data_IF_094217749349
#
_entry.id   IF_094217749349
#
_cell.length_a   1.000
_cell.length_b   1.000
_cell.length_c   1.000
_cell.angle_alpha   90.00
_cell.angle_beta   90.00
_cell.angle_gamma   90.00
#
_symmetry.space_group_name_H-M   'P 1'
#
loop_
_entity.id
_entity.type
_entity.pdbx_description
1 polymer ?
#
# COMPACT_ATOMS: atom_id res chain seq x y z
N UNK A 1 45.13 9.96 -14.28
CA UNK A 1 43.57 10.14 -13.71
C UNK A 1 42.78 8.85 -13.46
N UNK A 2 42.57 9.15 -11.68
CA UNK A 2 42.17 7.88 -11.05
C UNK A 2 41.44 8.64 -10.40
N UNK A 3 40.51 7.55 -10.34
CA UNK A 3 39.29 6.54 -9.04
C UNK A 3 37.88 7.59 -9.32
N UNK A 4 36.74 7.66 -8.58
CA UNK A 4 36.55 6.15 -8.66
C UNK A 4 34.90 5.95 -8.37
N UNK A 5 34.64 4.51 -8.49
CA UNK A 5 33.42 3.55 -8.64
C UNK A 5 32.23 4.32 -7.65
N UNK A 6 31.19 4.65 -7.72
CA UNK A 6 30.23 4.69 -6.69
C UNK A 6 29.73 3.32 -6.81
N UNK A 7 29.96 2.33 -5.87
CA UNK A 7 28.89 1.45 -5.32
C UNK A 7 28.39 1.57 -3.82
N UNK A 8 27.41 0.43 -4.11
CA UNK A 8 26.59 0.33 -2.90
C UNK A 8 25.61 1.34 -2.24
N UNK A 9 24.50 0.59 -2.06
CA UNK A 9 23.08 1.13 -1.35
C UNK A 9 22.22 -0.63 -0.73
N UNK A 10 22.52 -1.10 -0.76
CA UNK A 10 22.22 -2.56 -0.35
C UNK A 10 20.81 -3.07 -1.36
N UNK A 11 20.98 -4.44 -1.28
CA UNK A 11 20.52 -5.60 -1.77
C UNK A 11 19.44 -5.70 -0.51
N UNK A 12 18.28 -5.00 -0.24
CA UNK A 12 17.21 -5.86 0.91
C UNK A 12 17.09 -7.26 0.78
N UNK A 13 17.24 -8.35 1.43
CA UNK A 13 17.09 -9.50 1.67
C UNK A 13 15.50 -9.39 0.73
N UNK A 14 15.39 -10.38 -0.21
CA UNK A 14 14.36 -11.05 -1.42
C UNK A 14 13.59 -11.46 -0.35
N UNK A 15 12.82 -10.02 -0.11
CA UNK A 15 11.53 -9.98 0.76
C UNK A 15 10.50 -10.81 -0.56
N UNK A 16 10.23 -11.78 -0.14
CA UNK A 16 9.25 -12.92 -0.88
C UNK A 16 7.73 -11.98 -0.96
N UNK A 17 7.65 -11.17 -1.07
CA UNK A 17 6.53 -9.63 -1.22
C UNK A 17 6.13 -10.13 -2.68
N UNK A 18 4.98 -10.08 -3.24
CA UNK A 18 4.77 -9.73 -4.58
C UNK A 18 3.68 -8.30 -4.40
N UNK A 19 3.96 -7.43 -5.18
CA UNK A 19 3.40 -6.40 -5.01
C UNK A 19 1.80 -6.00 -5.74
N UNK A 20 0.75 -6.42 -5.26
CA UNK A 20 -0.52 -6.36 -5.56
C UNK A 20 -1.08 -4.80 -6.56
N UNK A 21 0.03 -4.10 -6.35
CA UNK A 21 -0.50 -2.59 -6.43
C UNK A 21 -1.17 -1.78 -5.72
N UNK A 22 -1.05 -0.59 -5.90
CA UNK A 22 -1.72 1.00 -4.94
C UNK A 22 -2.92 0.35 -5.21
N UNK A 23 -3.72 1.16 -3.49
CA UNK A 23 -5.32 0.48 -3.38
C UNK A 23 -5.07 2.08 -2.14
N UNK A 24 -6.89 2.44 -1.92
CA UNK A 24 -7.23 2.43 -0.98
C UNK A 24 -7.96 1.58 -0.21
N UNK A 25 -7.77 1.32 1.28
CA UNK A 25 -7.74 0.61 2.20
C UNK A 25 -8.59 0.98 3.34
N UNK A 26 -9.79 0.81 3.96
CA UNK A 26 -10.90 1.18 5.10
C UNK A 26 -10.31 0.27 6.11
N UNK A 27 -9.81 0.85 7.04
CA UNK A 27 -9.62 0.65 8.71
C UNK A 27 -10.61 0.71 9.34
N UNK A 28 -10.80 0.36 9.96
CA UNK A 28 -11.48 -0.19 11.49
C UNK A 28 -10.95 -1.18 12.41
N UNK A 29 -10.76 -0.29 13.86
CA UNK A 29 -9.92 -1.10 14.39
C UNK A 29 -8.79 -1.72 14.57
N UNK A 30 -7.57 -1.16 13.53
CA UNK A 30 -6.75 -1.74 13.52
C UNK A 30 -6.65 -2.76 11.70
N UNK A 31 -7.90 -3.04 11.58
CA UNK A 31 -8.06 -4.40 10.59
C UNK A 31 -8.71 -3.71 9.37
N UNK A 32 -7.94 -3.91 8.24
CA UNK A 32 -8.29 -3.91 7.34
C UNK A 32 -9.66 -4.34 6.83
N UNK A 33 -10.52 -3.68 6.54
CA UNK A 33 -12.02 -4.23 6.33
C UNK A 33 -12.62 -4.17 4.53
N UNK A 34 -11.98 -3.97 3.94
CA UNK A 34 -12.44 -3.37 2.44
C UNK A 34 -10.98 -3.02 1.64
N UNK A 35 -11.23 -3.24 0.69
CA UNK A 35 -10.04 -2.55 -0.08
C UNK A 35 -10.62 -2.01 -1.45
N UNK A 36 -10.10 -1.27 -2.36
CA UNK A 36 -10.37 -0.91 -3.95
C UNK A 36 -8.85 -0.56 -4.17
N UNK A 37 -8.59 -1.02 -5.68
CA UNK A 37 -7.60 -0.56 -6.85
C UNK A 37 -7.50 0.44 -6.85
N UNK A 38 -6.19 1.79 -7.29
CA UNK A 38 -6.20 2.01 -8.60
C UNK A 38 -6.25 2.24 -9.46
N UNK A 39 -5.80 0.72 -9.67
CA UNK A 39 -5.69 0.87 -11.33
C UNK A 39 -6.93 0.39 -11.68
N UNK A 40 -7.33 1.18 -12.89
CA UNK A 40 -8.55 1.40 -13.40
C UNK A 40 -7.82 1.35 -15.02
N UNK A 41 -8.93 1.10 -15.75
CA UNK A 41 -8.63 1.31 -17.46
C UNK A 41 -8.65 2.82 -17.68
N UNK A 42 -8.20 3.15 -19.02
CA UNK A 42 -7.39 4.27 -19.24
C UNK A 42 -9.11 5.50 -19.82
N UNK A 43 -10.07 4.64 -20.17
CA UNK A 43 -11.01 5.24 -20.76
C UNK A 43 -12.03 5.83 -18.95
N UNK A 44 -11.91 5.36 -18.65
CA UNK A 44 -12.44 5.70 -16.98
C UNK A 44 -12.03 7.39 -16.46
N UNK A 45 -13.50 8.21 -15.86
CA UNK A 45 -12.73 8.72 -15.35
C UNK A 45 -12.11 8.76 -13.87
N UNK A 46 -10.92 8.88 -13.77
CA UNK A 46 -10.18 8.35 -12.71
C UNK A 46 -10.89 9.52 -11.08
N UNK A 47 -11.15 10.90 -11.18
CA UNK A 47 -11.69 11.84 -10.17
C UNK A 47 -13.20 11.21 -9.82
N UNK A 48 -14.22 11.14 -11.08
CA UNK A 48 -15.10 10.32 -10.38
C UNK A 48 -14.97 9.05 -9.63
N UNK A 49 -14.47 8.03 -10.25
CA UNK A 49 -14.19 6.84 -9.83
C UNK A 49 -13.16 6.40 -8.09
N UNK A 50 -12.20 7.77 -8.03
CA UNK A 50 -11.73 7.86 -6.88
C UNK A 50 -12.73 8.13 -5.87
N UNK A 51 -13.68 9.25 -6.04
CA UNK A 51 -14.73 10.06 -5.46
C UNK A 51 -15.16 8.86 -4.63
N UNK A 52 -16.17 8.39 -5.94
CA UNK A 52 -17.09 6.83 -5.59
C UNK A 52 -15.98 5.95 -4.66
N UNK A 53 -15.22 5.62 -5.28
CA UNK A 53 -14.61 4.53 -3.98
C UNK A 53 -14.26 4.94 -2.88
N UNK A 54 -13.59 6.09 -2.53
CA UNK A 54 -13.14 6.56 -1.29
C UNK A 54 -14.51 6.79 -0.17
N UNK A 55 -15.56 7.27 -1.31
CA UNK A 55 -16.78 7.14 -0.53
C UNK A 55 -17.30 6.07 0.04
N UNK A 56 -17.04 5.45 -0.58
CA UNK A 56 -17.20 4.02 -0.54
C UNK A 56 -16.82 3.09 0.70
N UNK A 57 -15.53 3.25 0.76
CA UNK A 57 -14.71 2.49 1.55
C UNK A 57 -14.96 3.19 2.84
N UNK A 58 -15.28 4.58 3.15
CA UNK A 58 -15.75 5.91 4.24
C UNK A 58 -16.81 4.90 5.39
N UNK A 59 -17.94 4.52 4.20
CA UNK A 59 -18.63 3.49 4.98
C UNK A 59 -18.26 2.36 6.05
N UNK A 60 -17.39 1.87 5.92
CA UNK A 60 -16.70 0.62 6.26
C UNK A 60 -15.64 1.15 7.30
N UNK A 61 -14.90 2.75 7.12
CA UNK A 61 -14.11 2.66 7.87
C UNK A 61 -12.75 3.73 7.71
N UNK A 62 -11.43 4.30 8.60
CA UNK A 62 -10.95 5.38 8.42
C UNK A 62 -10.09 4.86 6.73
N UNK A 63 -10.33 5.39 5.74
CA UNK A 63 -9.94 5.37 4.43
C UNK A 63 -8.48 6.27 4.50
N UNK A 64 -7.66 5.22 4.00
CA UNK A 64 -6.21 5.67 4.07
C UNK A 64 -5.60 4.85 2.38
N UNK A 65 -4.93 5.63 1.87
CA UNK A 65 -3.65 5.10 0.72
C UNK A 65 -2.51 4.75 0.81
N UNK A 66 -2.15 3.42 -0.11
CA UNK A 66 -1.12 2.76 0.36
C UNK A 66 -1.24 1.83 -0.98
N UNK A 67 -0.25 0.15 -0.41
CA UNK A 67 0.47 -0.79 -1.25
C UNK A 67 -0.74 -2.12 -1.17
N UNK A 68 -1.11 -2.90 -1.42
CA UNK A 68 -1.25 -3.80 -1.38
C UNK A 68 -0.08 -4.97 -1.82
N UNK A 69 0.53 -5.66 -0.76
CA UNK A 69 1.49 -6.53 -1.35
C UNK A 69 0.69 -8.18 -0.55
N UNK A 70 1.41 -9.16 -1.54
CA UNK A 70 1.34 -10.27 -0.97
C UNK A 70 2.69 -11.04 -0.47
N UNK A 71 2.28 -11.78 0.94
CA UNK A 71 3.74 -11.97 1.43
C UNK A 71 3.08 -13.32 2.56
N UNK A 72 4.28 -14.70 1.91
CA UNK A 72 3.52 -16.17 2.55
C UNK A 72 2.53 -16.26 2.50
N UNK A 73 1.43 -16.42 1.66
CA UNK A 73 0.44 -16.21 1.40
C UNK A 73 -1.19 -15.72 1.88
N UNK A 74 -0.57 -14.74 2.67
CA UNK A 74 -1.13 -13.66 3.19
C UNK A 74 -1.04 -12.08 2.39
N UNK A 75 -2.01 -11.41 3.02
CA UNK A 75 -1.92 -9.96 2.38
C UNK A 75 -1.92 -9.01 3.40
N UNK A 76 -0.85 -8.06 3.25
CA UNK A 76 -1.06 -7.16 3.52
C UNK A 76 -0.80 -5.64 3.03
N UNK A 77 -2.39 -4.98 3.86
CA UNK A 77 -1.89 -3.32 3.41
C UNK A 77 -0.55 -2.28 4.20
N UNK A 78 0.42 -1.99 2.84
CA UNK A 78 1.33 -1.34 3.40
C UNK A 78 0.72 0.58 3.16
N UNK A 79 0.40 1.03 4.67
CA UNK A 79 0.16 2.54 4.75
C UNK A 79 0.75 3.33 3.96
N UNK A 80 0.48 4.00 2.68
CA UNK A 80 1.60 5.15 2.58
C UNK A 80 1.99 6.25 3.65
N UNK A 81 3.19 6.47 3.75
CA UNK A 81 3.35 7.28 5.04
C UNK A 81 3.44 8.87 4.39
N UNK A 82 2.79 9.23 5.14
CA UNK A 82 2.19 11.15 4.58
C UNK A 82 3.78 12.19 4.90
N UNK A 83 4.07 12.96 4.07
CA UNK A 83 5.46 13.07 4.05
C UNK A 83 6.75 12.25 4.30
N UNK A 84 6.74 11.25 2.92
CA UNK A 84 8.11 10.51 2.97
C UNK A 84 9.33 11.47 3.12
N UNK A 85 9.30 12.33 2.50
CA UNK A 85 10.34 13.86 2.13
C UNK A 85 11.00 14.48 2.96
N UNK A 86 10.00 14.31 4.02
CA UNK A 86 10.13 15.74 5.02
C UNK A 86 11.15 15.23 5.98
N UNK A 87 11.51 14.07 6.28
CA UNK A 87 12.16 13.88 7.54
C UNK A 87 13.99 12.96 7.37
N UNK A 88 15.10 13.44 7.76
CA UNK A 88 16.17 12.44 7.24
C UNK A 88 16.31 11.22 7.60
N UNK A 89 14.96 10.79 8.66
CA UNK A 89 15.28 9.36 9.16
C UNK A 89 13.55 9.02 8.43
N UNK A 90 13.39 8.50 7.57
CA UNK A 90 11.57 8.01 6.88
C UNK A 90 11.30 6.65 8.26
N UNK A 91 10.10 7.06 8.73
CA UNK A 91 9.48 6.17 9.48
C UNK A 91 8.99 4.89 8.87
N UNK A 92 9.33 3.77 9.17
CA UNK A 92 8.93 2.28 8.47
C UNK A 92 7.31 2.81 8.57
N UNK A 93 7.01 2.24 7.31
CA UNK A 93 5.61 2.27 6.60
C UNK A 93 4.84 1.51 7.75
N UNK A 94 3.41 1.33 8.09
CA UNK A 94 2.36 1.01 8.88
C UNK A 94 1.72 -0.54 7.86
N UNK A 95 2.46 -1.69 8.36
CA UNK A 95 1.61 -2.30 7.67
C UNK A 95 0.49 -2.98 8.22
N UNK A 96 -0.40 -3.70 7.55
CA UNK A 96 -2.17 -3.86 8.33
C UNK A 96 -2.36 -5.49 7.74
N UNK A 97 -2.76 -6.48 8.38
CA UNK A 97 -3.15 -7.38 7.68
C UNK A 97 -4.45 -7.42 6.82
N UNK A 98 -4.82 -7.78 6.17
CA UNK A 98 -6.04 -7.78 5.23
C UNK A 98 -6.99 -9.12 5.91
N UNK A 99 -8.13 -8.65 6.11
CA UNK A 99 -9.25 -9.79 6.60
C UNK A 99 -9.17 -10.48 5.31
N UNK A 100 -8.77 -11.61 5.07
CA UNK A 100 -9.95 -12.89 5.05
C UNK A 100 -10.24 -14.08 5.53
N UNK A 101 -11.44 -14.24 5.33
CA UNK A 101 -12.28 -14.92 5.66
C UNK A 101 -11.68 -16.24 5.45
N UNK A 102 -10.64 -17.14 6.16
CA UNK A 102 -10.33 -18.24 5.81
C UNK A 102 -11.76 -19.52 5.55
N UNK A 103 -11.96 -19.95 4.87
CA UNK A 103 -12.78 -21.04 4.35
C UNK A 103 -13.37 -21.47 5.72
N UNK A 104 -14.67 -21.38 6.47
CA UNK A 104 -15.55 -22.10 7.44
C UNK A 104 -15.81 -23.54 6.46
#
# INVERSE_FOLDING_TARGET
MSEQNASYGEDKPADNSVSLGKCWAALRNENVVGIISMRVPSDVDFDAYRKKATECLEMLGQVKSGELIERDGERYFIQRPTHANRSKKPRQAKEYLVFQPRNV
#
